data_IF_150056796029
#
_entry.id   IF_150056796029
#
_cell.length_a   1.000
_cell.length_b   1.000
_cell.length_c   1.000
_cell.angle_alpha   90.00
_cell.angle_beta   90.00
_cell.angle_gamma   90.00
#
_symmetry.space_group_name_H-M   'P 1'
#
loop_
_entity.id
_entity.type
_entity.pdbx_description
1 polymer ?
#
# COMPACT_ATOMS: atom_id res chain seq x y z
N UNK A 1 13.69 24.10 -71.59
CA UNK A 1 13.98 22.71 -71.44
C UNK A 1 14.95 22.31 -71.15
N UNK A 2 15.96 22.19 -69.85
CA UNK A 2 16.83 21.27 -69.71
C UNK A 2 16.47 20.78 -67.87
N UNK A 3 16.21 19.85 -67.38
CA UNK A 3 16.50 19.11 -66.21
C UNK A 3 16.17 19.53 -65.06
N UNK A 4 15.93 19.07 -64.07
CA UNK A 4 15.42 18.52 -62.99
C UNK A 4 17.00 18.40 -62.19
N UNK A 5 16.78 19.06 -61.33
CA UNK A 5 18.17 18.43 -60.40
C UNK A 5 17.25 17.94 -58.87
N UNK A 6 17.72 16.70 -59.28
CA UNK A 6 17.41 15.87 -58.10
C UNK A 6 18.68 16.06 -56.95
N UNK A 7 18.61 16.20 -55.55
CA UNK A 7 20.06 15.86 -54.83
C UNK A 7 19.81 14.69 -54.39
N UNK A 8 20.71 13.68 -54.53
CA UNK A 8 21.31 12.78 -53.82
C UNK A 8 22.42 13.12 -52.88
N UNK A 9 21.82 12.72 -51.77
CA UNK A 9 22.72 12.61 -50.34
C UNK A 9 23.08 11.39 -50.33
N UNK A 10 24.18 10.88 -50.32
CA UNK A 10 24.69 9.60 -49.94
C UNK A 10 25.85 10.14 -49.16
N UNK A 11 25.39 9.94 -47.66
CA UNK A 11 26.54 10.25 -46.86
C UNK A 11 27.48 9.14 -46.74
N UNK A 12 28.77 9.22 -47.28
CA UNK A 12 29.97 8.63 -47.06
C UNK A 12 29.79 7.50 -45.59
N UNK A 13 29.78 6.35 -46.41
CA UNK A 13 29.78 4.71 -44.99
C UNK A 13 31.54 5.11 -44.86
N UNK A 14 31.93 5.70 -43.78
CA UNK A 14 33.59 5.33 -43.21
C UNK A 14 33.84 3.72 -43.32
N UNK A 15 34.95 3.41 -44.28
CA UNK A 15 35.93 2.11 -44.26
C UNK A 15 36.24 1.95 -42.60
N UNK A 16 35.44 1.34 -41.79
CA UNK A 16 36.18 0.65 -41.28
C UNK A 16 37.36 0.02 -41.42
N UNK A 17 38.58 0.06 -41.48
CA UNK A 17 39.72 -0.81 -41.58
C UNK A 17 39.68 -1.68 -40.46
N UNK A 18 39.02 -2.66 -40.98
CA UNK A 18 39.72 -4.17 -39.93
C UNK A 18 40.94 -4.52 -39.87
N UNK A 19 41.02 -4.66 -38.72
CA UNK A 19 42.84 -5.40 -38.22
C UNK A 19 42.76 -6.34 -38.89
N UNK A 20 43.96 -6.90 -39.50
CA UNK A 20 44.24 -8.48 -40.10
C UNK A 20 44.03 -9.14 -38.94
N UNK A 21 43.22 -9.98 -38.49
CA UNK A 21 42.51 -11.18 -37.88
C UNK A 21 43.47 -12.60 -38.19
N UNK A 22 43.76 -12.33 -39.62
CA UNK A 22 44.56 -13.45 -40.17
C UNK A 22 45.91 -14.16 -39.41
N UNK A 23 46.77 -13.67 -39.09
CA UNK A 23 47.74 -14.47 -37.87
C UNK A 23 47.32 -15.07 -36.56
N UNK A 24 46.47 -14.75 -36.38
CA UNK A 24 45.71 -14.98 -34.73
C UNK A 24 44.14 -15.98 -35.15
N UNK A 25 44.16 -16.28 -36.08
CA UNK A 25 42.69 -17.80 -36.50
C UNK A 25 43.68 -18.88 -35.68
N UNK A 26 44.51 -19.56 -35.92
CA UNK A 26 45.54 -20.52 -35.94
C UNK A 26 45.19 -20.72 -34.19
N UNK A 27 45.64 -19.72 -33.14
CA UNK A 27 45.21 -19.46 -31.55
C UNK A 27 43.66 -19.95 -31.34
N UNK A 28 42.86 -18.99 -32.33
CA UNK A 28 41.93 -18.57 -31.52
C UNK A 28 41.26 -19.95 -32.30
N UNK A 29 41.87 -20.98 -33.61
CA UNK A 29 40.97 -22.63 -33.38
C UNK A 29 41.63 -23.30 -32.59
N UNK A 30 43.03 -23.09 -32.33
CA UNK A 30 43.38 -23.76 -31.00
C UNK A 30 42.62 -23.59 -29.28
N UNK A 31 42.29 -22.47 -29.36
CA UNK A 31 41.41 -22.11 -28.09
C UNK A 31 39.93 -22.89 -28.39
N UNK A 32 39.36 -22.33 -28.93
CA UNK A 32 38.19 -23.39 -29.45
C UNK A 32 38.10 -24.54 -29.59
N UNK A 33 39.16 -25.62 -29.85
CA UNK A 33 39.53 -27.05 -29.71
C UNK A 33 39.63 -27.32 -28.07
N UNK A 34 40.37 -26.64 -27.34
CA UNK A 34 40.42 -26.83 -25.96
C UNK A 34 39.18 -26.58 -25.33
N UNK A 35 38.31 -25.63 -25.64
CA UNK A 35 36.60 -25.63 -24.83
C UNK A 35 36.42 -26.80 -25.15
N UNK A 36 35.77 -27.18 -26.81
CA UNK A 36 35.51 -28.35 -26.77
C UNK A 36 35.38 -29.38 -26.42
N UNK A 37 37.21 -29.76 -26.30
CA UNK A 37 37.47 -30.97 -25.60
C UNK A 37 37.35 -31.51 -24.28
N UNK A 38 37.39 -29.90 -23.70
CA UNK A 38 37.08 -29.53 -21.99
C UNK A 38 35.92 -29.69 -21.59
N UNK A 39 34.60 -29.34 -22.99
CA UNK A 39 33.33 -29.95 -22.40
C UNK A 39 32.91 -31.13 -22.26
N UNK A 40 33.80 -31.81 -23.62
CA UNK A 40 33.44 -33.41 -23.93
C UNK A 40 33.70 -34.40 -22.70
N UNK A 41 35.20 -33.72 -22.20
CA UNK A 41 35.23 -34.33 -21.11
C UNK A 41 34.52 -34.28 -19.69
N UNK A 42 34.80 -32.92 -19.61
CA UNK A 42 33.21 -32.43 -18.40
C UNK A 42 31.95 -33.57 -18.51
N UNK A 43 31.66 -33.73 -19.59
CA UNK A 43 30.29 -34.53 -19.89
C UNK A 43 30.81 -36.12 -19.50
N UNK A 44 31.80 -36.89 -19.88
CA UNK A 44 31.78 -37.66 -19.56
C UNK A 44 32.37 -38.47 -18.24
N UNK A 45 33.06 -36.93 -17.20
CA UNK A 45 33.33 -37.38 -16.45
C UNK A 45 32.18 -36.93 -15.20
N UNK A 46 31.42 -36.66 -15.54
CA UNK A 46 30.26 -36.28 -14.78
C UNK A 46 29.50 -37.49 -14.52
N UNK A 47 28.97 -38.20 -14.92
CA UNK A 47 28.38 -39.85 -14.74
C UNK A 47 29.01 -40.71 -13.74
N UNK A 48 30.34 -40.57 -13.54
CA UNK A 48 30.85 -41.29 -12.76
C UNK A 48 31.07 -39.81 -11.19
N UNK A 49 30.77 -39.00 -11.65
CA UNK A 49 31.09 -38.19 -9.76
C UNK A 49 29.96 -37.28 -9.32
N UNK A 50 28.45 -38.98 -9.55
CA UNK A 50 27.27 -38.64 -9.07
C UNK A 50 27.08 -39.74 -8.32
N UNK A 51 27.03 -39.10 -6.73
CA UNK A 51 26.48 -40.57 -6.23
C UNK A 51 25.38 -41.14 -6.19
N UNK A 52 25.95 -42.64 -6.37
CA UNK A 52 25.41 -43.83 -7.12
C UNK A 52 24.01 -44.14 -6.21
N UNK A 53 25.10 -44.05 -4.76
CA UNK A 53 23.85 -44.16 -3.24
C UNK A 53 22.75 -43.57 -3.05
N UNK A 54 21.30 -44.64 -2.93
CA UNK A 54 20.67 -43.64 -2.46
C UNK A 54 20.55 -42.90 -0.77
N UNK A 55 20.43 -41.76 -0.43
CA UNK A 55 21.04 -41.10 0.77
C UNK A 55 19.89 -41.90 2.04
N UNK A 56 20.52 -42.66 2.99
CA UNK A 56 20.11 -42.98 4.19
C UNK A 56 18.76 -43.05 4.39
N UNK A 57 17.44 -43.77 4.57
CA UNK A 57 16.20 -43.68 4.49
C UNK A 57 16.28 -42.58 5.85
N UNK A 58 15.28 -41.99 6.13
CA UNK A 58 15.10 -41.04 7.22
C UNK A 58 14.61 -41.73 8.00
N UNK A 59 15.05 -42.08 9.37
CA UNK A 59 14.19 -43.04 10.44
C UNK A 59 12.80 -42.46 10.39
N UNK A 60 11.62 -42.56 10.12
CA UNK A 60 10.51 -42.26 10.71
C UNK A 60 10.33 -42.65 12.03
N UNK A 61 10.90 -41.89 13.00
CA UNK A 61 10.35 -42.88 14.17
C UNK A 61 8.79 -42.44 13.80
N UNK A 62 8.30 -43.54 13.68
CA UNK A 62 7.04 -43.76 13.77
C UNK A 62 6.50 -44.31 15.71
N UNK A 63 6.07 -42.89 16.34
CA UNK A 63 5.90 -42.63 17.57
C UNK A 63 4.29 -43.04 17.64
N UNK A 64 3.77 -44.23 17.18
CA UNK A 64 2.67 -44.69 17.60
C UNK A 64 2.09 -43.74 18.78
N UNK A 65 1.63 -42.48 19.10
CA UNK A 65 1.40 -41.42 19.41
C UNK A 65 0.07 -42.36 20.26
N UNK A 66 0.22 -43.45 21.30
CA UNK A 66 -0.88 -43.36 22.07
C UNK A 66 -1.62 -42.40 22.89
N UNK A 67 -2.76 -41.86 21.68
CA UNK A 67 -3.96 -41.19 22.92
C UNK A 67 -4.46 -41.48 23.78
N UNK A 68 -3.67 -41.01 24.27
CA UNK A 68 -4.29 -41.33 25.96
C UNK A 68 -5.63 -40.42 25.88
N UNK A 69 -6.70 -41.58 26.75
CA UNK A 69 -7.34 -41.68 26.56
C UNK A 69 -8.21 -40.23 27.27
N UNK A 70 -9.63 -39.42 27.03
CA UNK A 70 -9.79 -38.14 27.81
C UNK A 70 -9.60 -38.75 29.46
N UNK A 71 -9.98 -39.84 29.74
CA UNK A 71 -10.31 -40.35 30.89
C UNK A 71 -8.79 -40.43 32.15
N UNK A 72 -8.06 -40.66 31.26
CA UNK A 72 -6.17 -40.38 31.47
C UNK A 72 -5.91 -38.94 32.52
N UNK A 73 -6.88 -38.12 31.89
CA UNK A 73 -6.52 -36.55 32.40
C UNK A 73 -7.31 -36.03 33.58
N UNK A 74 -8.19 -36.92 33.78
CA UNK A 74 -9.17 -37.09 35.18
C UNK A 74 -8.41 -36.32 36.14
N UNK A 75 -7.10 -36.65 36.45
CA UNK A 75 -6.57 -36.53 37.74
C UNK A 75 -6.55 -34.99 37.67
N UNK A 76 -5.97 -34.33 36.11
CA UNK A 76 -5.84 -32.51 36.62
C UNK A 76 -6.97 -32.17 36.70
N UNK A 77 -8.30 -32.44 36.16
CA UNK A 77 -9.01 -31.70 36.60
C UNK A 77 -9.68 -31.85 37.96
N UNK A 78 -9.20 -33.31 38.72
CA UNK A 78 -9.58 -33.61 39.96
C UNK A 78 -8.64 -32.91 41.01
N UNK A 79 -7.24 -32.83 40.73
CA UNK A 79 -6.37 -31.84 41.48
C UNK A 79 -6.35 -30.27 41.31
N UNK A 80 -7.46 -29.65 40.27
CA UNK A 80 -7.54 -28.43 40.13
C UNK A 80 -6.67 -27.36 40.10
N UNK A 81 -6.02 -27.66 39.27
CA UNK A 81 -4.17 -26.92 38.91
C UNK A 81 -4.28 -25.66 38.85
N UNK A 82 -5.57 -25.13 38.75
CA UNK A 82 -6.15 -23.59 38.42
C UNK A 82 -6.46 -22.79 40.02
N UNK A 83 -6.66 -23.65 40.56
CA UNK A 83 -7.88 -23.78 42.04
C UNK A 83 -7.33 -24.83 42.44
N UNK A 84 -6.05 -24.61 43.59
CA UNK A 84 -5.68 -25.35 44.63
C UNK A 84 -7.13 -25.70 46.02
N UNK A 85 -6.96 -24.23 46.12
CA UNK A 85 -7.86 -24.26 47.53
C UNK A 85 -9.24 -24.31 46.96
N UNK A 86 -9.91 -24.57 45.93
CA UNK A 86 -11.28 -24.82 45.63
C UNK A 86 -12.43 -23.22 45.93
N UNK A 87 -11.56 -22.49 46.42
CA UNK A 87 -12.10 -20.66 46.69
C UNK A 87 -12.35 -20.47 45.33
N UNK A 88 -13.89 -19.51 45.52
CA UNK A 88 -14.02 -19.01 43.68
C UNK A 88 -13.69 -17.83 44.07
N UNK A 89 -12.34 -17.25 43.53
CA UNK A 89 -12.68 -16.04 43.73
C UNK A 89 -13.58 -14.56 43.97
N UNK A 90 -14.02 -13.68 44.51
CA UNK A 90 -14.47 -12.55 44.57
C UNK A 90 -15.39 -12.05 42.99
N UNK A 91 -16.62 -12.28 42.66
CA UNK A 91 -16.17 -11.84 41.10
C UNK A 91 -16.21 -10.43 41.33
N UNK A 92 -15.54 -10.26 39.75
CA UNK A 92 -15.02 -8.71 39.61
C UNK A 92 -15.71 -7.58 39.34
N UNK A 93 -17.20 -7.88 39.31
CA UNK A 93 -18.59 -7.43 39.34
C UNK A 93 -18.67 -6.83 40.80
N UNK A 94 -18.17 -7.74 42.16
CA UNK A 94 -19.33 -7.45 43.26
C UNK A 94 -18.15 -6.33 44.23
N UNK A 95 -17.36 -5.64 43.93
CA UNK A 95 -16.45 -4.49 44.09
C UNK A 95 -17.20 -2.86 43.40
N UNK A 96 -17.81 -3.17 42.81
CA UNK A 96 -18.07 -2.24 41.98
C UNK A 96 -19.21 -1.08 42.68
N UNK A 97 -19.74 -1.36 43.41
CA UNK A 97 -20.19 -0.91 44.93
C UNK A 97 -19.94 0.15 45.41
N UNK A 98 -18.22 0.42 45.39
CA UNK A 98 -17.65 1.51 45.81
C UNK A 98 -17.48 2.68 44.66
N UNK A 99 -18.06 3.34 45.39
CA UNK A 99 -17.92 5.16 45.11
C UNK A 99 -17.22 4.84 43.20
N UNK A 100 -17.80 4.69 42.11
CA UNK A 100 -17.98 4.89 40.81
C UNK A 100 -17.20 6.65 40.24
N UNK A 101 -16.94 7.16 41.08
CA UNK A 101 -16.62 8.61 40.79
C UNK A 101 -15.30 8.71 41.24
N UNK A 102 -14.47 8.13 41.82
CA UNK A 102 -12.86 8.05 42.40
C UNK A 102 -11.99 8.01 40.99
N UNK A 103 -10.80 9.21 41.37
CA UNK A 103 -10.12 9.05 39.86
C UNK A 103 -9.48 7.36 39.62
N UNK A 104 -9.36 6.54 40.88
CA UNK A 104 -8.81 4.95 41.16
C UNK A 104 -9.25 4.11 40.81
N UNK A 105 -10.88 3.98 40.56
CA UNK A 105 -11.99 3.09 40.47
C UNK A 105 -11.33 2.85 38.54
N UNK A 106 -11.67 1.38 38.25
CA UNK A 106 -11.04 0.76 37.15
C UNK A 106 -11.91 1.74 35.69
N UNK A 107 -10.92 1.74 35.14
CA UNK A 107 -11.55 2.29 33.67
C UNK A 107 -12.59 1.81 32.81
N UNK A 108 -13.61 2.33 32.63
CA UNK A 108 -14.85 2.04 31.91
C UNK A 108 -14.71 2.32 30.54
N UNK A 109 -15.67 1.41 29.76
CA UNK A 109 -15.61 2.37 28.27
C UNK A 109 -16.66 2.79 28.07
N UNK A 110 -15.31 4.25 27.47
CA UNK A 110 -16.10 5.28 27.13
C UNK A 110 -17.35 5.66 26.19
N UNK A 111 -18.72 6.49 26.37
CA UNK A 111 -19.46 6.70 25.37
C UNK A 111 -19.04 8.18 24.74
N UNK A 112 -18.23 8.80 24.61
CA UNK A 112 -17.77 10.27 24.49
C UNK A 112 -17.68 9.85 22.43
N UNK A 113 -17.97 11.12 22.04
CA UNK A 113 -17.83 10.94 20.62
C UNK A 113 -16.45 10.91 20.11
N UNK A 114 -15.45 9.73 20.97
CA UNK A 114 -14.14 9.72 20.05
C UNK A 114 -13.75 8.29 19.93
N UNK A 115 -13.15 8.33 19.02
CA UNK A 115 -12.57 7.01 18.23
C UNK A 115 -11.19 6.99 17.72
N UNK A 116 -10.39 6.16 18.38
CA UNK A 116 -9.04 5.89 18.48
C UNK A 116 -8.62 5.23 16.79
N UNK A 117 -8.23 5.63 16.44
CA UNK A 117 -7.59 5.44 15.32
C UNK A 117 -6.14 4.86 14.99
N UNK A 118 -5.51 4.66 16.05
CA UNK A 118 -4.29 4.36 15.80
C UNK A 118 -3.30 4.74 17.05
N UNK A 119 -2.49 3.50 17.89
CA UNK A 119 -1.56 3.50 19.44
C UNK A 119 -0.13 3.08 18.42
N UNK A 120 1.05 4.37 18.75
CA UNK A 120 1.94 4.30 18.58
C UNK A 120 2.73 4.22 20.61
N UNK A 121 2.72 2.75 20.88
CA UNK A 121 3.49 2.72 22.44
C UNK A 121 4.89 2.25 21.84
N UNK A 122 5.76 3.30 22.73
CA UNK A 122 7.27 3.71 23.64
C UNK A 122 7.38 2.67 24.79
N UNK A 123 8.67 2.10 25.09
CA UNK A 123 8.96 1.70 26.20
C UNK A 123 8.99 2.85 27.34
N UNK A 124 8.81 4.21 26.98
CA UNK A 124 8.90 5.16 27.59
C UNK A 124 7.47 5.27 27.74
N UNK A 125 6.50 5.15 28.38
CA UNK A 125 5.22 5.74 28.57
C UNK A 125 4.86 6.98 27.96
N UNK A 126 5.71 7.99 28.75
CA UNK A 126 5.56 9.06 28.05
C UNK A 126 5.55 9.82 26.73
N UNK A 127 6.26 8.76 26.13
CA UNK A 127 6.52 8.81 24.50
C UNK A 127 5.79 8.74 23.86
N UNK A 128 4.75 7.68 24.45
CA UNK A 128 3.91 7.48 23.73
C UNK A 128 2.47 8.02 23.16
N UNK A 129 2.42 7.62 21.67
CA UNK A 129 1.20 8.89 20.65
C UNK A 129 0.00 7.82 20.35
N UNK A 130 -1.26 8.54 20.51
CA UNK A 130 -2.41 8.34 20.86
C UNK A 130 -3.10 9.34 19.33
N UNK A 131 -3.97 8.36 18.15
CA UNK A 131 -4.40 9.44 16.86
C UNK A 131 -5.77 9.10 17.63
N UNK A 132 -6.63 9.96 18.07
CA UNK A 132 -8.02 10.14 17.90
C UNK A 132 -8.46 10.87 17.44
N UNK A 133 -9.49 10.50 16.69
CA UNK A 133 -10.66 11.41 16.04
C UNK A 133 -11.73 11.59 17.14
N UNK A 134 -12.40 13.20 17.15
CA UNK A 134 -13.30 13.82 17.30
C UNK A 134 -14.48 13.83 16.54
N UNK A 135 -15.30 12.65 16.78
CA UNK A 135 -16.36 12.61 15.78
C UNK A 135 -17.09 13.99 15.36
N UNK A 136 -17.07 14.50 16.42
CA UNK A 136 -17.82 16.22 16.46
C UNK A 136 -17.55 17.19 15.43
N UNK A 137 -15.78 16.82 15.11
CA UNK A 137 -15.71 17.73 14.01
C UNK A 137 -14.80 17.10 13.20
N UNK A 138 -15.01 15.81 12.79
CA UNK A 138 -14.14 14.89 12.02
C UNK A 138 -12.17 15.43 11.62
N UNK A 139 -12.60 15.49 13.06
CA UNK A 139 -10.63 16.42 13.40
C UNK A 139 -9.75 15.01 13.91
N UNK A 140 -9.00 14.74 12.87
CA UNK A 140 -7.83 13.44 13.81
C UNK A 140 -6.99 14.62 14.05
N UNK A 141 -6.61 14.47 15.84
CA UNK A 141 -5.46 14.61 16.19
C UNK A 141 -4.50 13.93 17.39
N UNK A 142 -3.37 13.88 16.98
CA UNK A 142 -2.47 13.37 18.00
C UNK A 142 -2.04 13.88 19.46
N UNK A 143 -1.97 12.90 20.42
CA UNK A 143 -2.33 13.05 21.79
C UNK A 143 -0.95 12.41 22.35
N UNK A 144 -0.85 12.89 23.34
CA UNK A 144 0.24 11.75 24.27
C UNK A 144 0.02 11.83 25.44
N UNK A 145 0.91 11.33 26.48
CA UNK A 145 0.04 10.73 28.12
C UNK A 145 0.20 12.19 28.47
N UNK A 146 -0.96 12.40 29.80
CA UNK A 146 -0.52 13.91 30.27
C UNK A 146 -1.62 15.36 29.25
N UNK A 147 -1.53 14.80 28.18
CA UNK A 147 -2.50 16.25 27.30
C UNK A 147 -3.84 16.18 27.39
N UNK A 148 -4.54 17.00 27.45
CA UNK A 148 -6.06 17.75 26.95
C UNK A 148 -6.63 17.57 26.00
N UNK A 149 -7.43 17.00 25.60
CA UNK A 149 -8.53 16.45 24.78
C UNK A 149 -9.50 17.41 24.69
N UNK A 150 -8.93 18.69 24.28
CA UNK A 150 -10.01 19.74 24.27
C UNK A 150 -10.50 19.58 25.57
N UNK A 151 -11.68 20.33 25.76
CA UNK A 151 -12.46 20.20 27.06
C UNK A 151 -13.29 18.75 27.41
N UNK A 152 -13.10 17.83 26.38
CA UNK A 152 -13.77 16.53 27.48
C UNK A 152 -12.65 15.54 28.00
N UNK A 153 -11.41 15.61 28.02
CA UNK A 153 -10.79 14.19 28.25
C UNK A 153 -8.93 14.54 28.65
N UNK A 154 -8.61 14.19 29.92
CA UNK A 154 -6.94 14.17 29.85
C UNK A 154 -6.74 12.93 29.76
N UNK A 155 -5.64 12.44 29.35
CA UNK A 155 -5.21 11.00 28.82
C UNK A 155 -4.17 10.73 29.97
N UNK A 156 -4.39 9.75 30.34
CA UNK A 156 -3.39 8.90 31.45
C UNK A 156 -2.95 8.12 31.13
N UNK A 157 -3.00 7.23 30.48
CA UNK A 157 -2.29 5.92 29.54
C UNK A 157 -2.53 5.43 28.63
N UNK A 158 -1.30 5.15 27.60
CA UNK A 158 -1.67 4.91 26.09
C UNK A 158 -0.98 3.66 26.14
N UNK A 159 -1.62 2.49 25.64
CA UNK A 159 -1.85 1.13 25.48
C UNK A 159 -1.84 0.50 24.22
N UNK A 160 -1.04 -0.62 23.81
CA UNK A 160 -1.87 -1.42 22.29
C UNK A 160 -3.09 -1.43 22.07
N UNK A 161 -4.06 -0.60 20.87
CA UNK A 161 -5.08 -0.40 20.72
C UNK A 161 -5.94 -0.01 21.95
N UNK A 162 -5.63 0.19 22.97
CA UNK A 162 -6.26 1.07 23.86
C UNK A 162 -5.64 2.36 24.61
N UNK A 163 -6.59 3.67 24.69
CA UNK A 163 -6.33 4.66 25.69
C UNK A 163 -7.26 4.85 26.54
N UNK A 164 -6.61 4.74 27.87
CA UNK A 164 -7.28 5.29 29.17
C UNK A 164 -7.11 6.92 29.43
N UNK A 165 -8.03 7.71 29.57
CA UNK A 165 -8.27 9.19 29.93
C UNK A 165 -9.25 9.32 31.28
N UNK A 166 -9.39 10.27 31.78
CA UNK A 166 -10.36 11.10 32.62
C UNK A 166 -11.04 11.97 32.01
N UNK A 167 -12.54 11.65 31.85
CA UNK A 167 -13.47 12.70 31.28
C UNK A 167 -13.93 13.50 32.14
N UNK A 168 -13.30 14.99 31.90
CA UNK A 168 -13.54 16.21 32.69
C UNK A 168 -14.74 16.88 33.20
N UNK A 169 -16.06 16.24 33.12
CA UNK A 169 -17.49 16.38 32.96
C UNK A 169 -17.77 15.54 34.20
N UNK A 170 -16.96 13.93 34.10
CA UNK A 170 -17.52 13.54 35.31
C UNK A 170 -16.01 12.61 36.08
N UNK A 171 -15.02 13.36 36.17
CA UNK A 171 -14.04 13.23 37.22
C UNK A 171 -13.56 11.50 36.62
N UNK A 172 -14.39 10.45 35.92
CA UNK A 172 -14.32 9.35 35.72
C UNK A 172 -13.11 8.85 34.65
N UNK A 173 -12.58 8.17 35.12
CA UNK A 173 -11.40 7.36 33.78
C UNK A 173 -12.12 6.54 32.95
N UNK A 174 -12.04 6.27 32.19
CA UNK A 174 -12.99 6.27 30.56
C UNK A 174 -11.72 5.59 29.52
N UNK A 175 -11.88 4.62 29.20
CA UNK A 175 -11.19 4.20 27.68
C UNK A 175 -11.54 3.58 26.67
N UNK A 176 -11.14 4.25 26.10
CA UNK A 176 -11.63 3.76 24.41
C UNK A 176 -10.68 2.94 23.49
N UNK A 177 -11.31 1.95 22.41
CA UNK A 177 -10.54 1.20 22.15
C UNK A 177 -10.33 0.56 20.60
N UNK A 178 -9.43 0.08 19.90
CA UNK A 178 -9.43 0.21 18.67
C UNK A 178 -10.29 -1.32 18.10
N UNK A 179 -11.37 -1.53 17.50
CA UNK A 179 -12.30 -2.68 17.30
C UNK A 179 -11.24 -3.59 16.50
N UNK A 180 -12.02 -5.02 17.27
CA UNK A 180 -10.73 -6.13 15.95
C UNK A 180 -10.92 -6.31 15.20
N UNK A 181 -11.86 -5.90 13.94
CA UNK A 181 -12.45 -5.66 12.66
C UNK A 181 -11.77 -4.56 11.54
N UNK A 182 -11.28 -3.75 12.04
CA UNK A 182 -10.85 -2.98 11.37
C UNK A 182 -9.13 -3.84 10.72
N UNK A 183 -9.80 -4.05 9.56
CA UNK A 183 -8.69 -4.94 8.60
C UNK A 183 -7.78 -3.63 8.08
N UNK A 184 -6.99 -3.28 8.93
CA UNK A 184 -5.84 -2.58 8.59
C UNK A 184 -5.09 -3.25 7.66
N UNK A 185 -5.10 -3.03 6.59
CA UNK A 185 -4.51 -3.12 5.40
C UNK A 185 -2.83 -2.37 5.75
N UNK A 186 -1.79 -2.89 6.26
CA UNK A 186 -0.52 -2.21 6.16
C UNK A 186 -0.43 -2.50 5.14
N UNK A 187 0.06 -1.63 3.81
CA UNK A 187 0.80 -2.38 2.79
C UNK A 187 2.09 -2.78 2.60
N UNK A 188 2.39 -3.89 3.63
CA UNK A 188 3.29 -4.59 3.72
C UNK A 188 3.22 -5.73 2.37
N UNK A 189 3.47 -5.58 1.37
CA UNK A 189 3.02 -6.60 -0.03
C UNK A 189 4.30 -7.59 0.60
N UNK A 190 3.65 -9.01 0.48
CA UNK A 190 4.10 -10.30 0.91
C UNK A 190 4.00 -10.60 -0.60
N UNK A 191 5.63 -10.31 -0.96
CA UNK A 191 5.66 -10.25 -2.56
C UNK A 191 5.87 -12.17 -2.17
N UNK A 192 4.64 -12.45 -2.26
CA UNK A 192 5.13 -14.51 -2.68
C UNK A 192 3.53 -14.97 -2.51
N UNK A 193 2.40 -14.42 -2.56
CA UNK A 193 1.24 -14.48 -3.41
C UNK A 193 1.13 -13.73 -4.86
N UNK A 194 1.78 -14.35 -5.73
CA UNK A 194 1.58 -14.30 -6.93
C UNK A 194 0.42 -15.83 -7.18
N UNK A 195 -0.51 -15.64 -6.42
CA UNK A 195 -2.03 -16.52 -6.67
C UNK A 195 -3.27 -15.52 -8.14
N UNK A 196 -2.42 -15.66 -9.43
CA UNK A 196 -3.49 -16.04 -10.26
C UNK A 196 -4.70 -15.00 -10.20
N UNK A 197 -4.71 -13.77 -10.62
CA UNK A 197 -5.98 -13.01 -10.41
C UNK A 197 -6.04 -12.51 -11.83
N UNK A 198 -6.54 -14.08 -12.75
CA UNK A 198 -6.94 -14.13 -14.15
C UNK A 198 -8.87 -13.45 -13.66
N UNK A 199 -8.95 -12.37 -14.10
CA UNK A 199 -10.22 -11.51 -14.59
C UNK A 199 -10.40 -10.35 -13.93
N UNK A 200 -10.69 -9.33 -14.67
CA UNK A 200 -10.69 -9.18 -16.41
C UNK A 200 -9.72 -7.96 -16.59
N UNK A 201 -8.87 -8.13 -17.61
CA UNK A 201 -8.10 -6.90 -18.83
C UNK A 201 -9.56 -6.67 -19.30
N UNK A 202 -9.98 -5.05 -18.87
CA UNK A 202 -10.69 -4.41 -19.43
C UNK A 202 -9.60 -3.68 -19.36
N UNK A 203 -8.75 -2.91 -20.68
CA UNK A 203 -8.22 -1.69 -20.35
C UNK A 203 -9.39 -0.74 -20.86
N UNK A 204 -9.57 -0.26 -19.45
CA UNK A 204 -10.88 0.87 -19.79
C UNK A 204 -10.27 1.88 -20.29
N UNK A 205 -9.00 2.32 -20.48
CA UNK A 205 -8.60 3.06 -21.30
C UNK A 205 -7.75 2.75 -22.87
N UNK A 206 -7.90 3.52 -23.53
CA UNK A 206 -6.52 2.95 -24.64
C UNK A 206 -5.79 4.31 -24.78
N UNK A 207 -4.41 3.64 -24.85
CA UNK A 207 -3.37 4.88 -25.54
C UNK A 207 -3.67 4.56 -27.08
N UNK A 208 -3.67 6.10 -27.88
CA UNK A 208 -3.71 6.31 -29.02
C UNK A 208 -2.15 6.81 -28.82
N UNK A 209 -1.96 7.67 -28.49
CA UNK A 209 -0.59 8.32 -28.96
C UNK A 209 0.14 8.64 -27.36
N UNK A 210 1.02 9.17 -27.44
CA UNK A 210 2.23 9.43 -26.25
C UNK A 210 1.44 10.09 -25.31
N UNK A 211 0.46 10.87 -25.17
CA UNK A 211 -0.51 11.47 -24.68
C UNK A 211 -1.51 11.96 -24.78
N UNK A 212 -1.88 10.64 -25.79
CA UNK A 212 -4.06 10.40 -26.31
C UNK A 212 -3.83 9.19 -25.81
N UNK A 213 -5.08 9.40 -25.07
CA UNK A 213 -5.97 8.34 -24.27
C UNK A 213 -7.55 8.27 -25.29
N UNK A 214 -8.23 7.25 -25.50
CA UNK A 214 -9.59 7.52 -25.44
C UNK A 214 -9.83 5.99 -24.16
N UNK A 215 -11.05 6.96 -23.87
CA UNK A 215 -11.81 6.27 -22.74
C UNK A 215 -13.47 6.12 -23.60
N UNK A 216 -14.31 5.10 -22.52
CA UNK A 216 -15.14 4.61 -23.13
C UNK A 216 -16.69 5.70 -22.49
N UNK A 217 -17.16 6.47 -22.52
CA UNK A 217 -18.28 6.89 -22.10
C UNK A 217 -19.08 6.35 -20.71
N UNK A 218 -18.91 4.58 -21.01
CA UNK A 218 -19.51 3.60 -19.90
C UNK A 218 -18.67 3.79 -18.92
N UNK A 219 -17.11 3.85 -18.83
CA UNK A 219 -16.27 4.09 -17.94
C UNK A 219 -15.98 4.82 -17.38
N UNK A 220 -16.13 6.31 -18.03
CA UNK A 220 -16.34 7.76 -17.56
C UNK A 220 -17.35 7.88 -16.37
N UNK A 221 -18.61 7.47 -17.14
CA UNK A 221 -19.85 7.54 -15.93
C UNK A 221 -19.51 6.73 -14.69
N UNK A 222 -19.25 5.14 -14.91
CA UNK A 222 -18.65 3.74 -13.92
C UNK A 222 -17.75 4.93 -12.84
N UNK A 223 -16.76 5.40 -13.00
CA UNK A 223 -16.18 6.76 -12.28
C UNK A 223 -16.73 7.67 -11.48
N UNK A 224 -17.07 8.43 -12.43
CA UNK A 224 -18.14 9.76 -11.96
C UNK A 224 -19.32 9.21 -11.11
N UNK A 225 -19.58 8.59 -10.99
CA UNK A 225 -21.32 7.90 -10.70
C UNK A 225 -20.78 7.98 -8.80
N UNK A 226 -21.74 8.87 -8.40
CA UNK A 226 -21.74 9.57 -7.03
C UNK A 226 -21.23 8.16 -5.96
N UNK A 227 -22.49 7.33 -6.41
CA UNK A 227 -22.12 5.72 -5.53
C UNK A 227 -20.78 5.12 -5.74
N UNK A 228 -19.98 5.60 -5.80
CA UNK A 228 -18.82 4.63 -6.64
C UNK A 228 -17.46 5.84 -6.42
N UNK A 229 -17.62 6.79 -6.26
CA UNK A 229 -16.93 7.92 -6.20
C UNK A 229 -15.96 7.53 -4.63
N UNK A 230 -16.39 7.38 -3.89
CA UNK A 230 -15.98 7.07 -2.37
C UNK A 230 -14.89 6.10 -2.75
N UNK A 231 -15.07 4.72 -3.68
CA UNK A 231 -13.98 3.96 -4.02
C UNK A 231 -12.86 4.75 -4.96
N UNK A 232 -13.04 5.42 -5.78
CA UNK A 232 -12.49 6.20 -6.64
C UNK A 232 -11.69 6.88 -5.60
N UNK A 233 -11.99 8.29 -5.21
CA UNK A 233 -11.17 9.09 -4.16
C UNK A 233 -9.89 8.16 -3.52
N UNK A 234 -10.63 6.71 -3.08
CA UNK A 234 -9.25 5.91 -2.34
C UNK A 234 -8.26 5.39 -3.12
N UNK A 235 -8.72 5.53 -4.64
CA UNK A 235 -7.44 4.81 -5.15
C UNK A 235 -5.94 6.18 -5.67
N UNK A 236 -6.29 7.33 -5.29
CA UNK A 236 -5.20 8.41 -5.51
C UNK A 236 -5.08 9.27 -4.28
N UNK A 237 -4.29 10.14 -3.63
CA UNK A 237 -4.06 10.74 -2.54
C UNK A 237 -3.03 11.42 -3.48
N UNK A 238 -4.16 13.19 -3.25
CA UNK A 238 -4.02 14.51 -4.03
C UNK A 238 -4.05 15.57 -2.78
N UNK A 239 -2.46 16.24 -3.50
CA UNK A 239 -2.38 17.24 -2.42
C UNK A 239 -1.62 18.55 -2.79
N UNK A 240 -2.20 19.78 -2.42
CA UNK A 240 -2.23 21.14 -3.18
C UNK A 240 -0.67 21.43 -3.26
N UNK A 241 -0.15 21.75 -4.26
CA UNK A 241 1.59 21.87 -4.80
C UNK A 241 1.22 23.44 -5.00
N UNK A 242 2.05 24.26 -3.86
CA UNK A 242 2.72 25.41 -3.64
C UNK A 242 3.52 25.88 -4.53
N UNK A 243 3.68 26.87 -5.38
CA UNK A 243 4.36 27.23 -6.40
C UNK A 243 4.32 28.71 -5.73
N UNK A 244 5.35 30.00 -6.25
CA UNK A 244 6.05 31.71 -5.55
C UNK A 244 4.68 32.36 -5.61
N UNK A 245 3.16 31.92 -6.30
CA UNK A 245 2.22 32.95 -6.20
C UNK A 245 1.25 32.11 -5.93
N UNK A 246 1.30 30.80 -4.27
CA UNK A 246 0.12 30.03 -4.02
C UNK A 246 -0.08 29.01 -4.85
N UNK A 247 -0.91 28.17 -4.65
CA UNK A 247 -1.22 26.85 -4.80
C UNK A 247 -1.47 26.85 -7.10
N UNK A 248 -0.25 26.16 -7.30
CA UNK A 248 -0.12 26.20 -8.66
C UNK A 248 -0.92 24.79 -9.39
N UNK A 249 -0.88 23.75 -8.31
CA UNK A 249 -1.79 23.13 -8.99
C UNK A 249 -2.16 21.89 -7.74
N UNK A 250 -2.87 20.60 -8.28
CA UNK A 250 -2.49 19.10 -7.43
C UNK A 250 -1.63 18.22 -7.71
N UNK A 251 -0.98 17.95 -6.78
CA UNK A 251 0.17 16.85 -7.05
C UNK A 251 -0.58 15.24 -6.90
N UNK A 252 -0.21 14.28 -7.53
CA UNK A 252 -0.29 13.27 -6.69
C UNK A 252 0.91 12.59 -5.71
N UNK A 253 0.55 12.07 -4.73
CA UNK A 253 1.30 11.83 -3.53
C UNK A 253 1.50 10.14 -3.21
N UNK A 254 0.29 10.01 -4.18
CA UNK A 254 0.00 8.09 -4.02
C UNK A 254 -0.40 8.18 -5.09
N UNK A 255 -0.83 7.03 -5.96
CA UNK A 255 -1.56 6.06 -6.79
C UNK A 255 -1.89 4.44 -6.40
N UNK A 256 -2.60 4.33 -6.79
CA UNK A 256 -2.88 2.82 -6.70
C UNK A 256 -2.60 1.65 -7.73
N UNK A 257 -1.53 0.90 -7.80
CA UNK A 257 -1.32 -0.11 -8.32
C UNK A 257 -2.66 -0.72 -9.26
N UNK A 258 -3.16 -0.51 -10.63
CA UNK A 258 -4.21 -0.97 -11.46
C UNK A 258 -4.93 -0.13 -11.24
N UNK A 259 -5.11 1.40 -10.91
CA UNK A 259 -6.04 2.27 -10.68
C UNK A 259 -6.11 2.92 -12.02
N UNK A 260 -7.72 3.43 -11.81
CA UNK A 260 -7.66 4.44 -13.22
C UNK A 260 -7.00 5.46 -13.36
N UNK A 261 -6.53 6.13 -12.54
CA UNK A 261 -5.60 6.62 -12.14
C UNK A 261 -4.22 6.48 -12.92
N UNK A 262 -3.88 5.64 -12.78
CA UNK A 262 -2.59 4.78 -13.23
C UNK A 262 -2.96 4.46 -15.06
N UNK A 263 -4.41 3.87 -15.40
CA UNK A 263 -4.90 3.82 -16.63
C UNK A 263 -4.93 5.19 -17.28
N UNK A 264 -5.36 6.00 -16.33
CA UNK A 264 -5.13 7.23 -17.31
C UNK A 264 -4.10 7.77 -17.75
N UNK A 265 -2.87 6.78 -17.23
CA UNK A 265 -1.56 7.69 -17.37
C UNK A 265 -0.82 8.46 -16.38
N UNK A 266 -1.49 8.95 -15.30
CA UNK A 266 -0.81 9.86 -14.12
C UNK A 266 0.09 8.53 -13.84
N UNK A 267 1.25 9.62 -12.75
CA UNK A 267 2.18 8.54 -11.94
C UNK A 267 2.53 9.29 -10.81
N UNK A 268 3.04 8.86 -9.64
CA UNK A 268 3.33 9.56 -8.73
C UNK A 268 4.11 10.85 -8.93
N UNK A 269 3.84 11.73 -8.42
CA UNK A 269 4.60 13.18 -8.80
C UNK A 269 4.17 14.32 -9.64
N UNK A 270 3.21 13.31 -10.65
CA UNK A 270 2.27 14.75 -11.31
C UNK A 270 1.60 15.38 -10.70
N UNK A 271 1.74 16.92 -11.34
CA UNK A 271 1.05 17.92 -10.67
C UNK A 271 -0.01 18.53 -11.88
N UNK A 272 -1.48 18.09 -11.74
CA UNK A 272 -2.37 19.03 -12.32
C UNK A 272 -2.21 19.99 -12.23
N UNK A 273 -2.33 21.42 -13.52
CA UNK A 273 -1.99 22.53 -13.12
C UNK A 273 -3.29 22.94 -13.61
N UNK A 274 -3.74 22.31 -15.01
CA UNK A 274 -5.10 22.92 -15.76
C UNK A 274 -5.86 21.74 -16.32
N UNK A 275 -7.32 22.31 -16.30
CA UNK A 275 -8.16 21.27 -16.99
C UNK A 275 -9.19 22.26 -18.55
N UNK A 276 -9.01 21.88 -19.47
CA UNK A 276 -9.16 22.86 -20.50
C UNK A 276 -9.16 23.77 -20.81
N UNK A 277 -7.53 24.35 -20.41
CA UNK A 277 -7.37 25.83 -20.24
C UNK A 277 -7.48 26.62 -18.98
N UNK A 278 -8.51 25.94 -17.74
CA UNK A 278 -8.34 26.69 -17.22
C UNK A 278 -7.58 26.08 -16.10
N UNK A 279 -7.38 27.73 -14.89
CA UNK A 279 -6.40 27.10 -14.07
C UNK A 279 -6.91 26.19 -12.86
N UNK A 280 -6.34 25.40 -12.22
CA UNK A 280 -6.76 24.70 -11.15
C UNK A 280 -6.06 24.76 -9.88
N UNK A 281 -6.14 26.22 -9.51
CA UNK A 281 -5.50 26.46 -8.16
C UNK A 281 -6.36 26.76 -7.04
N UNK A 282 -7.28 26.52 -6.56
CA UNK A 282 -8.22 26.34 -5.65
C UNK A 282 -9.36 25.09 -5.60
N UNK A 283 -9.59 24.51 -4.55
CA UNK A 283 -10.21 22.99 -4.14
C UNK A 283 -11.76 23.02 -5.08
N UNK A 284 -12.64 24.51 -5.37
CA UNK A 284 -13.64 24.83 -5.93
C UNK A 284 -13.67 24.72 -7.31
N UNK A 285 -12.36 24.96 -7.55
CA UNK A 285 -12.34 24.53 -9.73
C UNK A 285 -11.82 23.78 -9.56
N UNK A 286 -11.62 22.68 -9.18
CA UNK A 286 -11.38 21.34 -8.84
C UNK A 286 -12.52 20.54 -9.02
N UNK A 287 -13.51 20.84 -8.16
CA UNK A 287 -14.68 20.32 -8.42
C UNK A 287 -15.62 21.13 -8.84
N UNK A 288 -15.63 22.18 -9.96
CA UNK A 288 -16.35 22.89 -10.99
C UNK A 288 -15.87 21.64 -12.26
N UNK A 289 -14.08 21.44 -12.86
CA UNK A 289 -13.49 20.73 -13.71
C UNK A 289 -13.90 19.16 -13.70
N UNK A 290 -13.94 18.96 -12.48
CA UNK A 290 -15.03 17.62 -12.36
C UNK A 290 -16.16 17.22 -12.73
N UNK A 291 -17.26 18.42 -12.40
CA UNK A 291 -18.71 18.29 -12.90
C UNK A 291 -18.30 18.46 -14.44
N UNK A 292 -17.61 19.43 -14.76
CA UNK A 292 -17.40 19.72 -16.56
C UNK A 292 -17.45 18.64 -17.25
N UNK A 293 -16.51 17.62 -16.65
CA UNK A 293 -15.70 16.47 -17.03
C UNK A 293 -16.71 14.90 -16.88
N UNK A 294 -18.03 15.20 -16.97
CA UNK A 294 -18.65 14.29 -16.95
C UNK A 294 -20.04 14.06 -18.16
N UNK A 295 -19.87 15.56 -18.34
CA UNK A 295 -20.51 15.66 -19.67
C UNK A 295 -19.78 15.80 -20.97
N UNK A 296 -18.48 16.40 -20.82
CA UNK A 296 -17.10 16.81 -22.29
C UNK A 296 -17.26 15.78 -23.33
N UNK A 297 -16.83 15.86 -23.97
CA UNK A 297 -16.46 14.95 -25.21
C UNK A 297 -15.02 14.45 -25.28
N UNK A 298 -14.42 15.78 -24.32
CA UNK A 298 -12.36 15.69 -25.26
C UNK A 298 -12.14 16.65 -23.50
N UNK A 299 -11.54 15.56 -23.32
CA UNK A 299 -10.62 17.19 -21.89
C UNK A 299 -9.67 17.11 -22.53
N UNK A 300 -8.54 18.17 -22.14
CA UNK A 300 -7.60 18.40 -22.36
C UNK A 300 -6.26 18.75 -20.34
N UNK A 301 -5.64 18.07 -20.34
CA UNK A 301 -4.96 18.09 -19.07
C UNK A 301 -3.59 18.74 -19.15
N UNK A 302 -4.02 19.79 -18.10
CA UNK A 302 -2.21 20.43 -18.30
C UNK A 302 -1.39 20.01 -17.07
N UNK A 303 -0.45 19.32 -17.40
CA UNK A 303 0.52 17.99 -16.36
C UNK A 303 1.80 18.87 -16.54
N UNK A 304 2.34 18.97 -15.21
CA UNK A 304 3.86 19.02 -15.04
C UNK A 304 4.42 17.75 -14.13
N UNK A 305 5.36 17.04 -15.27
CA UNK A 305 5.91 15.76 -15.33
C UNK A 305 7.31 15.81 -15.54
N UNK A 306 8.11 15.50 -14.35
CA UNK A 306 9.76 15.33 -13.99
C UNK A 306 9.98 17.01 -14.06
N UNK A 307 9.21 17.98 -13.88
CA UNK A 307 9.51 19.71 -14.37
C UNK A 307 9.09 20.17 -15.36
N UNK A 308 8.74 19.06 -16.47
CA UNK A 308 8.38 19.52 -17.77
C UNK A 308 6.30 19.71 -17.88
N UNK A 309 6.13 20.86 -18.61
CA UNK A 309 5.14 20.99 -18.41
C UNK A 309 4.39 19.80 -20.18
N UNK A 310 3.45 19.25 -19.44
CA UNK A 310 2.92 18.65 -20.65
C UNK A 310 1.41 18.69 -20.63
N UNK A 311 1.04 18.43 -22.05
CA UNK A 311 -0.73 17.83 -22.11
C UNK A 311 -1.33 16.74 -22.52
N UNK A 312 -2.22 16.01 -21.63
CA UNK A 312 -2.57 15.20 -22.36
C UNK A 312 -3.82 15.01 -22.75
N UNK A 313 -4.54 14.77 -23.41
CA UNK A 313 -5.85 14.78 -24.30
C UNK A 313 -6.58 13.13 -23.65
N UNK A 314 -7.48 13.55 -23.58
CA UNK A 314 -8.48 12.25 -23.37
C UNK A 314 -9.64 12.68 -24.12
N UNK A 315 -9.97 11.73 -24.87
CA UNK A 315 -11.13 11.48 -26.46
C UNK A 315 -12.54 10.57 -25.68
N UNK A 316 -13.62 10.76 -25.68
CA UNK A 316 -14.58 9.82 -25.27
C UNK A 316 -15.27 9.54 -26.29
N UNK A 317 -15.49 8.39 -26.19
CA UNK A 317 -16.10 7.72 -27.37
C UNK A 317 -17.34 7.10 -26.61
N UNK A 318 -18.48 6.68 -27.47
CA UNK A 318 -19.51 6.25 -26.74
C UNK A 318 -19.21 4.65 -26.14
#
# INVERSE_FOLDING_TARGET
>A
MTKTTWINSTKALSKVSMAPIEPYFKYIYVALLAWVISNIATLSLRTDMLPKDKPPPQIQNQSKARSKSRGDYGVITAKNIFNEDNKIPESLGQKSKGDLTSPDAPAVLSKLGLQLMGTIVHINPEKSVASIEVQAKNLTSAFRVGTKIETLAEVTKIERRRVEFINLKNNRKEYIEIPEDIKLSMGLMNSDNSAKVSTGSGKFVKRTGENEYNVSRSDLKRFTDPSKLKNVLNQARMEPNYGPNGVEGFSFKWIKPGSIFEELGFSVGDVITGVDGEPINDPRKAMEAYNALKNSTNIRLNVIRGGAREEINYSVSE
#
